data_IF_762999182612
#
_entry.id   IF_762999182612
#
_cell.length_a   1.000
_cell.length_b   1.000
_cell.length_c   1.000
_cell.angle_alpha   90.00
_cell.angle_beta   90.00
_cell.angle_gamma   90.00
#
_symmetry.space_group_name_H-M   'P 1'
#
loop_
_entity.id
_entity.type
_entity.pdbx_description
1 polymer ?
#
# COMPACT_ATOMS: atom_id res chain seq x y z
N UNK A 1 -5.98 -23.14 12.43
CA UNK A 1 -6.23 -22.75 11.67
C UNK A 1 -6.98 -22.01 11.38
N UNK A 2 -6.87 -21.63 11.24
CA UNK A 2 -6.83 -21.20 10.41
C UNK A 2 -7.45 -20.47 10.10
N UNK A 3 -6.82 -19.31 10.54
CA UNK A 3 -6.54 -18.54 9.83
C UNK A 3 -7.39 -18.62 8.40
N UNK A 4 -8.39 -19.36 8.95
CA UNK A 4 -9.37 -20.11 7.26
C UNK A 4 -10.09 -18.80 7.02
N UNK A 5 -10.68 -18.20 8.00
CA UNK A 5 -11.25 -17.08 7.87
C UNK A 5 -11.00 -15.99 6.48
N UNK A 6 -9.29 -16.20 6.87
CA UNK A 6 -8.92 -15.33 5.55
C UNK A 6 -8.90 -15.67 3.85
N UNK A 7 -9.07 -17.11 3.77
CA UNK A 7 -8.83 -17.86 3.30
C UNK A 7 -9.66 -18.10 2.26
N UNK A 8 -10.56 -17.45 2.46
CA UNK A 8 -11.80 -18.39 1.34
C UNK A 8 -12.60 -17.54 0.91
N UNK A 9 -12.58 -16.22 1.20
CA UNK A 9 -13.83 -15.27 1.09
C UNK A 9 -14.36 -15.41 -0.39
N UNK A 10 -13.78 -15.12 -1.27
CA UNK A 10 -14.05 -15.23 -2.74
C UNK A 10 -12.48 -15.01 -3.45
N UNK A 11 -12.75 -15.16 -4.54
CA UNK A 11 -11.61 -15.43 -5.39
C UNK A 11 -11.23 -14.00 -6.11
N UNK A 12 -12.11 -13.32 -6.67
CA UNK A 12 -11.86 -12.29 -6.91
C UNK A 12 -11.34 -11.27 -5.90
N UNK A 13 -11.97 -11.52 -4.43
CA UNK A 13 -11.16 -10.66 -3.65
C UNK A 13 -9.71 -10.70 -3.30
N UNK A 14 -9.38 -11.96 -3.43
CA UNK A 14 -8.27 -13.22 -3.02
C UNK A 14 -7.18 -12.45 -4.12
N UNK A 15 -7.57 -12.21 -5.56
CA UNK A 15 -6.99 -11.92 -6.04
C UNK A 15 -5.91 -10.22 -6.07
N UNK A 16 -7.17 -9.86 -5.88
CA UNK A 16 -7.17 -8.17 -5.71
C UNK A 16 -6.17 -7.66 -4.22
N UNK A 17 -6.25 -8.99 -3.44
CA UNK A 17 -5.66 -8.23 -2.19
C UNK A 17 -3.46 -9.20 -2.73
N UNK A 18 -3.22 -9.64 -3.31
CA UNK A 18 -2.23 -10.07 -3.73
C UNK A 18 -2.13 -9.36 -4.87
N UNK A 19 -2.37 -8.77 -5.81
CA UNK A 19 -2.26 -7.47 -6.68
C UNK A 19 -1.88 -6.82 -5.56
N UNK A 20 -2.09 -5.66 -4.54
CA UNK A 20 -2.39 -4.77 -4.29
C UNK A 20 -0.45 -5.50 -3.33
N UNK A 21 -0.86 -6.49 -2.24
CA UNK A 21 0.24 -6.48 -1.34
C UNK A 21 1.47 -6.97 -1.98
N UNK A 22 1.48 -7.85 -3.60
CA UNK A 22 2.70 -7.66 -4.41
C UNK A 22 3.02 -6.39 -4.81
N UNK A 23 2.64 -5.37 -5.12
CA UNK A 23 2.78 -3.85 -5.50
C UNK A 23 3.68 -3.69 -4.17
N UNK A 24 3.10 -3.25 -3.45
CA UNK A 24 3.51 -3.23 -1.74
C UNK A 24 4.63 -3.28 -1.32
N UNK A 25 5.11 -4.60 -1.64
CA UNK A 25 6.30 -6.02 -1.35
C UNK A 25 7.24 -5.20 -1.74
N UNK A 26 7.16 -5.28 -3.14
CA UNK A 26 7.92 -4.93 -4.45
C UNK A 26 8.43 -3.66 -4.41
N UNK A 27 7.66 -2.78 -4.17
CA UNK A 27 8.59 -1.23 -3.32
C UNK A 27 8.77 -1.19 -2.43
N UNK A 28 9.17 -2.17 -0.99
CA UNK A 28 10.07 -1.85 -0.25
C UNK A 28 11.10 -1.35 0.17
N UNK A 29 11.96 -2.54 -1.06
CA UNK A 29 13.41 -2.20 -1.03
C UNK A 29 13.59 -0.73 -1.63
N UNK A 30 12.56 0.02 -2.89
CA UNK A 30 13.14 0.95 -3.47
C UNK A 30 12.48 2.34 -2.22
N UNK A 31 12.12 2.17 -1.17
CA UNK A 31 11.61 3.12 -0.41
C UNK A 31 12.77 4.12 0.54
N UNK A 32 13.39 4.83 0.74
CA UNK A 32 13.97 5.40 1.50
C UNK A 32 14.56 5.37 2.79
N UNK A 33 15.63 4.84 2.57
CA UNK A 33 16.42 3.97 4.14
C UNK A 33 15.54 4.85 5.59
N UNK A 34 15.91 5.65 5.54
CA UNK A 34 15.34 6.77 6.93
C UNK A 34 13.97 6.33 7.26
N UNK A 35 12.80 5.51 6.29
CA UNK A 35 11.61 4.95 6.55
C UNK A 35 11.75 3.87 7.50
N UNK A 36 12.57 3.00 7.60
CA UNK A 36 12.60 1.85 8.03
C UNK A 36 13.00 1.91 9.55
N UNK A 37 12.61 0.75 10.15
CA UNK A 37 11.70 -0.47 9.50
C UNK A 37 10.25 -0.60 9.01
N UNK A 38 9.99 -0.66 7.99
CA UNK A 38 8.56 -0.57 7.53
C UNK A 38 8.28 -2.02 6.90
N UNK A 39 6.66 -2.45 6.78
CA UNK A 39 6.35 -3.62 6.37
C UNK A 39 4.77 -3.25 6.15
N UNK A 40 4.17 -4.36 5.27
CA UNK A 40 2.95 -3.99 4.77
C UNK A 40 1.93 -4.80 5.76
N UNK A 41 1.06 -4.44 6.01
CA UNK A 41 -0.11 -4.93 6.06
C UNK A 41 -1.22 -5.02 5.69
N UNK A 42 -2.51 -6.21 5.34
CA UNK A 42 -3.44 -5.75 5.21
C UNK A 42 -4.47 -5.15 5.57
N UNK A 43 -4.90 -3.84 5.25
CA UNK A 43 -6.27 -3.05 5.76
C UNK A 43 -7.56 -2.96 4.83
N UNK A 44 -8.17 -2.18 5.53
CA UNK A 44 -9.34 -1.44 4.42
C UNK A 44 -8.27 -0.61 4.03
N UNK A 45 -8.83 -0.25 2.65
CA UNK A 45 -8.23 1.22 1.74
C UNK A 45 -9.13 1.78 0.94
N UNK A 46 -8.93 3.15 0.55
CA UNK A 46 -9.83 3.28 -0.70
C UNK A 46 -10.18 2.50 -1.65
N UNK A 47 -11.09 2.69 -1.74
CA UNK A 47 -11.49 1.82 -3.04
C UNK A 47 -11.83 0.19 -2.70
N UNK A 48 -11.59 -0.37 -1.47
CA UNK A 48 -11.53 -1.80 -0.59
C UNK A 48 -10.25 -2.13 0.22
N UNK A 49 -10.45 -3.55 0.06
CA UNK A 49 -9.05 -4.12 0.62
C UNK A 49 -8.29 -3.74 0.05
N UNK A 50 -7.05 -3.82 0.56
CA UNK A 50 -5.92 -3.11 0.00
C UNK A 50 -4.61 -3.71 1.09
N UNK A 51 -3.73 -3.24 0.62
CA UNK A 51 -2.27 -3.23 1.20
C UNK A 51 -1.73 -1.66 2.18
N UNK A 52 -1.05 -1.76 2.86
CA UNK A 52 -0.91 -0.11 3.42
C UNK A 52 0.92 -0.68 4.07
N UNK A 53 1.32 0.54 3.94
CA UNK A 53 2.85 0.45 3.88
C UNK A 53 2.94 1.42 5.54
N UNK A 54 3.44 0.70 6.47
CA UNK A 54 3.39 1.02 7.77
C UNK A 54 5.39 0.92 8.51
N UNK A 55 5.26 1.92 9.21
CA UNK A 55 6.47 2.06 9.90
C UNK A 55 6.49 2.15 11.62
N UNK A 56 7.03 1.17 11.71
CA UNK A 56 7.47 1.18 13.53
C UNK A 56 7.39 2.60 14.08
N UNK A 57 6.52 2.65 15.07
CA UNK A 57 6.80 4.01 15.87
C UNK A 57 5.67 4.78 15.13
N UNK A 58 5.33 4.49 14.13
CA UNK A 58 4.04 5.72 13.70
C UNK A 58 2.65 5.04 13.77
N UNK A 59 1.91 6.06 14.22
CA UNK A 59 0.30 5.38 14.25
C UNK A 59 -0.38 5.40 12.69
N UNK A 60 0.10 6.55 11.79
CA UNK A 60 -0.57 6.21 10.47
C UNK A 60 0.08 5.59 9.44
N UNK A 61 -0.25 5.15 8.54
CA UNK A 61 0.18 4.85 7.67
C UNK A 61 1.07 5.55 6.46
N UNK A 62 1.84 5.00 5.96
CA UNK A 62 2.62 5.52 4.76
C UNK A 62 2.38 5.89 3.83
N UNK A 63 1.49 5.03 3.50
CA UNK A 63 1.03 5.09 2.36
C UNK A 63 -0.14 3.74 1.80
N UNK A 64 -1.13 3.40 0.73
CA UNK A 64 -2.05 2.24 0.59
C UNK A 64 -2.10 1.93 -0.90
N UNK A 65 -2.50 0.76 -1.11
CA UNK A 65 -2.42 1.00 -2.49
C UNK A 65 -3.73 -0.47 -2.10
N UNK A 66 -4.75 -0.26 -3.25
CA UNK A 66 -5.75 -1.32 -3.73
C UNK A 66 -6.07 -1.58 -5.15
N UNK A 67 -6.73 -2.54 -5.34
CA UNK A 67 -7.07 -3.36 -6.67
C UNK A 67 -8.24 -4.04 -6.80
N UNK A 68 -8.71 -3.35 -7.76
CA UNK A 68 -10.28 -4.07 -8.38
C UNK A 68 -11.12 -3.44 -9.33
N UNK A 69 -10.77 -4.39 -10.42
CA UNK A 69 -11.54 -4.51 -11.67
C UNK A 69 -10.55 -3.80 -12.04
N UNK A 70 -9.18 -3.69 -12.11
CA UNK A 70 -8.34 -3.65 -13.31
C UNK A 70 -7.64 -2.03 -12.92
N UNK A 71 -8.24 -1.84 -11.33
CA UNK A 71 -8.14 0.18 -11.13
C UNK A 71 -6.82 -0.14 -10.00
N UNK A 72 -5.64 0.56 -10.28
CA UNK A 72 -5.19 0.48 -8.59
C UNK A 72 -5.21 2.08 -8.11
N UNK A 73 -5.68 1.94 -6.96
CA UNK A 73 -5.35 2.82 -6.25
C UNK A 73 -5.09 3.30 -5.23
N UNK A 74 -4.12 4.36 -5.13
CA UNK A 74 -3.07 4.78 -4.53
C UNK A 74 -3.14 6.06 -3.55
N UNK A 75 -2.94 5.61 -2.52
CA UNK A 75 -3.02 7.05 -1.52
C UNK A 75 -1.70 6.99 -0.72
N UNK A 76 -1.27 8.54 -0.60
CA UNK A 76 -0.07 8.67 0.60
C UNK A 76 -0.87 9.31 2.00
N UNK A 77 -0.32 9.83 3.03
CA UNK A 77 -1.17 9.58 3.91
C UNK A 77 -1.41 11.61 3.77
N UNK A 78 -2.57 12.24 4.35
CA UNK A 78 -3.19 13.25 3.70
C UNK A 78 -3.42 13.74 2.60
N UNK A 79 -3.25 12.83 1.66
CA UNK A 79 -2.76 13.11 0.15
C UNK A 79 -4.44 12.11 -0.53
N UNK A 80 -4.55 13.08 -1.39
CA UNK A 80 -5.72 12.62 -2.12
C UNK A 80 -5.50 11.41 -2.84
N UNK A 81 -6.44 10.58 -3.37
CA UNK A 81 -6.12 9.11 -3.45
C UNK A 81 -6.29 9.35 -5.40
N UNK A 82 -4.91 8.14 -6.07
CA UNK A 82 -4.90 8.14 -7.13
C UNK A 82 -5.45 6.76 -8.21
N UNK A 83 -6.18 7.11 -8.44
CA UNK A 83 -6.28 6.23 -9.34
C UNK A 83 -5.98 5.90 -10.96
N UNK A 84 -5.51 4.58 -11.12
CA UNK A 84 -5.01 4.41 -12.69
C UNK A 84 -4.88 2.71 -12.82
N UNK A 85 -4.91 2.62 -14.56
CA UNK A 85 -5.01 1.33 -14.66
C UNK A 85 -3.40 0.70 -15.11
N UNK A 86 -2.62 1.57 -15.08
CA UNK A 86 -1.54 1.30 -15.29
C UNK A 86 -0.35 0.59 -13.78
N UNK A 87 -0.35 -0.52 -13.83
CA UNK A 87 0.56 -0.87 -12.63
C UNK A 87 1.87 0.10 -12.76
N UNK A 88 2.64 0.48 -13.51
CA UNK A 88 3.85 0.96 -13.38
C UNK A 88 3.27 2.35 -13.09
N UNK A 89 2.52 3.37 -13.18
CA UNK A 89 1.97 4.66 -12.23
C UNK A 89 1.67 4.49 -11.34
N UNK A 90 1.15 2.95 -10.96
CA UNK A 90 0.90 3.13 -9.68
C UNK A 90 1.92 2.33 -8.53
N UNK A 91 3.08 2.18 -9.41
CA UNK A 91 4.05 1.98 -8.26
C UNK A 91 4.38 3.24 -8.20
N UNK A 92 4.96 3.95 -9.20
CA UNK A 92 5.50 5.66 -9.42
C UNK A 92 4.80 6.48 -7.90
N UNK A 93 3.82 6.09 -8.31
CA UNK A 93 2.84 7.06 -7.69
C UNK A 93 3.44 6.71 -5.66
N UNK A 94 3.29 5.08 -5.98
CA UNK A 94 3.61 4.62 -4.12
C UNK A 94 4.77 4.82 -3.86
N UNK A 95 5.48 4.94 -4.99
CA UNK A 95 7.25 5.62 -4.33
C UNK A 95 7.17 7.03 -3.42
N UNK A 96 6.42 7.97 -4.96
CA UNK A 96 6.23 9.12 -4.97
C UNK A 96 5.73 9.50 -3.38
N UNK A 97 4.54 8.61 -2.67
CA UNK A 97 4.01 9.09 -1.57
C UNK A 97 5.16 8.20 0.06
N UNK A 98 5.83 7.62 -0.73
CA UNK A 98 6.89 7.32 0.34
C UNK A 98 8.08 8.05 0.31
N UNK A 99 8.54 9.17 -0.62
CA UNK A 99 9.56 9.65 -0.52
C UNK A 99 8.82 11.23 0.24
N UNK A 100 7.39 11.69 -0.09
CA UNK A 100 7.02 12.39 0.56
C UNK A 100 6.68 12.38 2.35
N UNK A 101 6.44 11.26 2.29
CA UNK A 101 6.37 10.95 3.77
C UNK A 101 7.89 11.28 4.91
N UNK A 102 9.03 10.40 3.65
CA UNK A 102 10.23 10.25 4.28
C UNK A 102 10.49 11.87 4.45
N UNK A 103 10.22 12.84 3.89
CA UNK A 103 10.87 14.06 3.62
C UNK A 103 10.15 15.28 5.25
N UNK A 104 8.66 14.93 5.37
CA UNK A 104 8.19 14.79 6.34
C UNK A 104 8.71 14.63 8.17
N UNK A 105 9.07 13.21 7.36
CA UNK A 105 9.98 13.12 9.17
C UNK A 105 10.78 13.46 9.21
N UNK A 106 11.66 13.54 8.31
CA UNK A 106 12.91 14.07 8.14
C UNK A 106 13.00 15.26 8.40
N UNK A 107 12.15 16.69 8.57
CA UNK A 107 12.23 17.71 8.37
C UNK A 107 11.65 17.92 10.01
N UNK A 108 11.43 17.19 10.69
CA UNK A 108 11.15 17.38 12.51
C UNK A 108 12.13 16.38 12.83
#
# INVERSE_FOLDING_TARGET
MNDNADKAPNPAMTLARQAAWGLAQESLPRAPKGLRPIHVENRRAVGGWGATIVADGLMAPLASVSYQSGKWTIQGHRSKSMTTLSRYEAEKRLLACLVAQHGRIAAH
#
